data_IF_722380433417
#
_entry.id   IF_722380433417
#
_cell.length_a   1.000
_cell.length_b   1.000
_cell.length_c   1.000
_cell.angle_alpha   90.00
_cell.angle_beta   90.00
_cell.angle_gamma   90.00
#
_symmetry.space_group_name_H-M   'P 1'
#
loop_
_entity.id
_entity.type
_entity.pdbx_description
1 polymer ?
#
# COMPACT_ATOMS: atom_id res chain seq x y z
N UNK A 1 9.09 31.65 -24.76
CA UNK A 1 10.95 30.89 -24.89
C UNK A 1 11.73 31.57 -24.14
N UNK A 2 11.35 32.70 -23.25
CA UNK A 2 12.66 33.33 -22.33
C UNK A 2 12.71 31.99 -21.10
N UNK A 3 12.07 31.15 -21.05
CA UNK A 3 12.85 30.11 -19.55
C UNK A 3 14.29 29.00 -20.46
N UNK A 4 13.48 28.60 -21.16
CA UNK A 4 14.41 27.38 -22.87
C UNK A 4 15.75 28.02 -22.86
N UNK A 5 15.47 29.71 -22.98
CA UNK A 5 16.78 30.64 -23.23
C UNK A 5 17.44 30.38 -22.27
N UNK A 6 17.20 31.13 -21.09
CA UNK A 6 18.05 31.26 -19.81
C UNK A 6 18.38 29.77 -19.06
N UNK A 7 17.95 29.10 -19.63
CA UNK A 7 18.00 27.23 -19.15
C UNK A 7 19.45 26.92 -19.88
N UNK A 8 19.42 26.89 -21.46
CA UNK A 8 20.51 26.83 -22.20
C UNK A 8 21.61 27.87 -21.49
N UNK A 9 21.41 29.03 -21.07
CA UNK A 9 22.13 30.30 -21.17
C UNK A 9 23.24 29.64 -19.10
N UNK A 10 22.21 28.77 -18.81
CA UNK A 10 22.82 28.06 -17.46
C UNK A 10 24.11 26.95 -17.88
N UNK A 11 23.52 26.26 -18.66
CA UNK A 11 23.48 24.66 -19.40
C UNK A 11 23.67 24.86 -20.71
N UNK A 12 24.28 24.99 -21.56
CA UNK A 12 24.13 25.08 -22.72
C UNK A 12 24.30 23.73 -23.26
N UNK A 13 24.63 22.53 -22.60
CA UNK A 13 24.46 21.29 -22.92
C UNK A 13 23.26 20.55 -23.18
N UNK A 14 22.28 20.72 -21.86
CA UNK A 14 21.37 20.18 -21.19
C UNK A 14 20.33 21.09 -21.27
N UNK A 15 20.41 21.84 -20.88
CA UNK A 15 19.46 23.28 -20.27
C UNK A 15 18.43 22.54 -19.86
N UNK A 16 16.95 23.17 -20.48
CA UNK A 16 15.43 22.49 -19.30
C UNK A 16 15.41 20.76 -19.25
N UNK A 17 16.19 20.41 -20.59
CA UNK A 17 16.08 18.96 -20.76
C UNK A 17 16.88 18.61 -19.29
N UNK A 18 17.85 18.58 -18.68
CA UNK A 18 19.05 18.58 -17.35
C UNK A 18 17.87 18.36 -16.54
N UNK A 19 16.69 19.44 -16.45
CA UNK A 19 15.88 19.70 -15.13
C UNK A 19 14.82 18.65 -15.43
N UNK A 20 14.60 18.22 -16.52
CA UNK A 20 13.26 17.02 -16.84
C UNK A 20 13.72 15.72 -16.37
N UNK A 21 15.12 15.51 -17.16
CA UNK A 21 15.81 14.27 -16.58
C UNK A 21 15.94 14.61 -15.03
N UNK A 22 16.17 15.06 -14.23
CA UNK A 22 16.26 15.12 -12.74
C UNK A 22 14.84 14.99 -12.19
N UNK A 23 13.78 15.64 -12.95
CA UNK A 23 12.71 15.33 -12.07
C UNK A 23 12.12 13.85 -12.59
N UNK A 24 12.15 13.23 -13.66
CA UNK A 24 11.60 11.79 -13.86
C UNK A 24 12.77 11.31 -13.24
N UNK A 25 13.87 11.29 -13.07
CA UNK A 25 14.75 10.48 -12.14
C UNK A 25 13.74 10.30 -10.46
N UNK A 26 13.47 12.10 -10.01
CA UNK A 26 12.98 11.90 -8.67
C UNK A 26 11.75 11.28 -8.35
N UNK A 27 10.71 11.22 -9.37
CA UNK A 27 9.58 10.64 -9.86
C UNK A 27 9.75 9.50 -9.97
N UNK A 28 10.63 8.41 -10.39
CA UNK A 28 11.18 6.95 -10.80
C UNK A 28 11.63 6.28 -8.89
N UNK A 29 12.95 7.26 -8.16
CA UNK A 29 13.12 6.77 -7.25
C UNK A 29 11.47 6.93 -5.86
N UNK A 30 10.66 7.51 -6.04
CA UNK A 30 9.58 7.91 -5.37
C UNK A 30 8.87 6.73 -5.64
N UNK A 31 8.40 6.04 -6.74
CA UNK A 31 7.55 5.24 -7.62
C UNK A 31 8.12 3.83 -6.54
N UNK A 32 9.73 3.50 -6.41
CA UNK A 32 10.35 2.59 -6.48
C UNK A 32 10.24 2.57 -4.58
N UNK A 33 10.73 3.58 -3.91
CA UNK A 33 10.10 3.60 -2.38
C UNK A 33 8.28 2.98 -2.39
N UNK A 34 7.48 3.77 -2.75
CA UNK A 34 5.95 3.52 -2.60
C UNK A 34 5.88 2.16 -3.37
N UNK A 35 6.57 1.44 -3.95
CA UNK A 35 6.39 0.27 -4.06
C UNK A 35 7.04 -0.98 -3.27
N UNK A 36 8.25 -0.26 -2.75
CA UNK A 36 8.58 -1.41 -1.36
C UNK A 36 8.31 -1.17 -0.63
N UNK A 37 7.40 -0.22 0.18
CA UNK A 37 6.33 -0.14 1.27
C UNK A 37 5.61 -0.58 1.02
N UNK A 38 4.92 -1.15 -0.10
CA UNK A 38 3.56 -1.59 -0.13
C UNK A 38 3.91 -3.05 -0.11
N UNK A 39 5.13 -3.85 -0.68
CA UNK A 39 5.41 -5.10 -0.41
C UNK A 39 5.80 -5.41 0.81
N UNK A 40 6.25 -4.13 1.87
CA UNK A 40 6.68 -4.36 3.47
C UNK A 40 5.17 -4.69 4.00
N UNK A 41 4.18 -3.70 3.35
CA UNK A 41 2.89 -3.91 4.11
C UNK A 41 2.25 -5.04 3.80
N UNK A 42 2.46 -5.81 2.79
CA UNK A 42 1.70 -6.92 2.30
C UNK A 42 2.67 -8.42 3.23
N UNK A 43 3.62 -8.03 3.17
CA UNK A 43 4.90 -8.96 3.77
C UNK A 43 4.49 -8.67 5.28
N UNK A 44 4.03 -7.32 6.46
CA UNK A 44 3.78 -8.20 7.16
C UNK A 44 2.23 -8.55 7.48
N UNK A 45 1.68 -8.47 6.95
CA UNK A 45 0.32 -8.80 6.87
C UNK A 45 -0.15 -10.28 6.91
N UNK A 46 0.94 -10.87 5.90
CA UNK A 46 1.09 -12.02 5.59
C UNK A 46 1.81 -13.00 6.97
N UNK A 47 2.19 -12.72 7.57
CA UNK A 47 3.23 -12.83 8.52
C UNK A 47 2.29 -12.64 9.71
N UNK A 48 1.35 -11.98 9.44
CA UNK A 48 0.56 -11.96 10.61
C UNK A 48 -0.34 -13.07 10.81
N UNK A 49 -0.99 -13.16 9.48
CA UNK A 49 -2.10 -13.97 8.66
C UNK A 49 -1.65 -15.23 9.18
N UNK A 50 -0.32 -15.93 8.99
CA UNK A 50 0.36 -16.83 9.23
C UNK A 50 0.50 -17.49 11.04
N UNK A 51 0.80 -16.34 11.77
CA UNK A 51 0.90 -16.25 12.93
C UNK A 51 -1.07 -16.52 13.88
N UNK A 52 -1.86 -16.17 12.80
CA UNK A 52 -3.10 -16.49 13.11
C UNK A 52 -3.53 -18.16 13.23
N UNK A 53 -2.81 -18.24 11.56
CA UNK A 53 -3.29 -19.82 11.88
C UNK A 53 -3.06 -20.63 12.61
N UNK A 54 -1.49 -20.46 13.22
CA UNK A 54 -0.57 -21.09 14.02
C UNK A 54 -1.98 -21.01 15.20
N UNK A 55 -1.97 -19.86 15.59
CA UNK A 55 -2.85 -19.71 16.96
C UNK A 55 -4.29 -20.75 17.11
N UNK A 56 -4.96 -20.55 15.99
CA UNK A 56 -6.42 -20.65 15.54
C UNK A 56 -5.86 -22.73 15.25
N UNK A 57 -4.91 -23.21 15.03
CA UNK A 57 -4.54 -24.35 14.76
C UNK A 57 -4.19 -24.92 16.23
N UNK A 58 -3.98 -24.51 16.77
CA UNK A 58 -3.09 -24.94 18.41
C UNK A 58 -3.87 -25.03 19.17
N UNK A 59 -5.38 -23.98 19.34
CA UNK A 59 -6.26 -24.10 20.07
C UNK A 59 -7.40 -25.40 20.07
N UNK A 60 -7.80 -25.82 19.15
CA UNK A 60 -8.39 -27.34 18.80
C UNK A 60 -10.00 -26.52 18.44
N UNK A 61 -10.32 -26.76 17.43
CA UNK A 61 -11.92 -26.55 17.11
C UNK A 61 -12.35 -26.87 18.24
N UNK A 62 -13.17 -25.97 19.06
CA UNK A 62 -14.80 -26.33 20.00
C UNK A 62 -15.62 -25.77 18.58
N UNK A 63 -16.78 -26.63 19.18
CA UNK A 63 -17.80 -27.12 18.43
C UNK A 63 -18.98 -25.86 18.96
N UNK A 64 -19.53 -25.44 17.59
CA UNK A 64 -20.85 -24.01 17.58
C UNK A 64 -21.77 -24.64 18.28
N UNK A 65 -21.95 -23.98 19.28
CA UNK A 65 -23.27 -24.01 20.10
C UNK A 65 -24.22 -22.98 19.54
N UNK A 66 -25.79 -22.80 19.35
CA UNK A 66 -26.85 -22.20 18.52
C UNK A 66 -26.72 -21.30 19.46
N UNK A 67 -27.42 -20.56 19.24
CA UNK A 67 -28.30 -19.22 20.12
C UNK A 67 -29.59 -19.04 21.30
N UNK A 68 -29.04 -18.98 22.59
CA UNK A 68 -29.89 -18.84 23.78
C UNK A 68 -29.15 -17.65 23.96
N UNK A 69 -30.46 -16.95 24.00
CA UNK A 69 -30.47 -15.03 24.59
C UNK A 69 -30.05 -15.35 26.45
N UNK A 70 -29.18 -13.99 27.00
CA UNK A 70 -29.25 -13.48 28.09
C UNK A 70 -28.05 -12.67 27.86
N UNK A 71 -28.54 -11.12 28.25
CA UNK A 71 -28.04 -10.24 28.49
C UNK A 71 -27.22 -10.33 29.48
N UNK A 72 -26.14 -10.31 29.15
CA UNK A 72 -24.82 -9.37 30.04
C UNK A 72 -23.58 -8.91 29.16
N UNK A 73 -23.97 -7.45 28.71
CA UNK A 73 -22.50 -6.80 28.54
C UNK A 73 -22.10 -6.61 29.61
N UNK A 74 -20.74 -7.31 29.54
CA UNK A 74 -19.19 -6.19 30.03
C UNK A 74 -17.98 -6.28 29.76
N UNK A 75 -17.47 -6.64 28.64
CA UNK A 75 -16.11 -6.74 28.20
C UNK A 75 -15.29 -7.74 28.01
N UNK A 76 -16.37 -7.73 27.06
CA UNK A 76 -15.93 -9.68 25.80
C UNK A 76 -15.69 -9.25 24.36
N UNK A 77 -16.14 -8.52 23.53
CA UNK A 77 -15.84 -7.92 22.32
C UNK A 77 -15.18 -6.75 21.30
N UNK A 78 -14.02 -6.97 21.40
CA UNK A 78 -13.42 -6.29 20.30
C UNK A 78 -11.82 -6.65 19.86
N UNK A 79 -12.11 -7.87 18.91
CA UNK A 79 -10.93 -8.71 18.27
C UNK A 79 -11.64 -9.34 17.28
N UNK A 80 -12.87 -9.18 16.83
CA UNK A 80 -13.33 -9.66 15.45
C UNK A 80 -13.57 -9.00 14.07
N UNK A 81 -13.86 -7.36 14.60
CA UNK A 81 -14.23 -6.26 13.66
C UNK A 81 -12.85 -5.67 13.27
N UNK A 82 -12.47 -5.57 13.37
CA UNK A 82 -10.82 -4.56 13.20
C UNK A 82 -10.10 -5.63 11.86
N UNK A 83 -10.57 -6.66 11.44
CA UNK A 83 -9.61 -7.74 10.60
C UNK A 83 -10.23 -7.59 9.09
N UNK A 84 -12.00 -7.82 9.39
CA UNK A 84 -12.20 -7.15 7.88
C UNK A 84 -12.22 -5.87 7.19
N UNK A 85 -12.29 -4.84 8.32
CA UNK A 85 -11.79 -3.80 7.54
C UNK A 85 -10.75 -3.32 6.72
N UNK A 86 -9.73 -3.98 6.36
CA UNK A 86 -8.32 -3.63 6.05
C UNK A 86 -8.27 -4.46 5.05
N UNK A 87 -9.34 -5.11 4.36
CA UNK A 87 -9.33 -6.01 3.31
C UNK A 87 -9.94 -5.56 2.00
N UNK A 88 -10.60 -3.94 1.74
CA UNK A 88 -11.00 -3.68 1.04
C UNK A 88 -10.58 -2.70 0.38
N UNK A 89 -8.99 -2.22 0.82
CA UNK A 89 -8.09 -0.96 0.29
C UNK A 89 -7.03 -1.37 -0.87
N UNK A 90 -7.17 -3.02 -1.02
CA UNK A 90 -5.88 -3.52 -1.87
C UNK A 90 -6.61 -3.24 -3.13
N UNK A 91 -8.00 -3.44 -3.78
CA UNK A 91 -8.41 -3.74 -5.07
C UNK A 91 -8.57 -1.95 -6.25
N UNK A 92 -8.42 -1.17 -5.20
CA UNK A 92 -8.97 0.40 -5.70
C UNK A 92 -7.38 0.48 -6.23
N UNK A 93 -6.23 0.02 -6.36
CA UNK A 93 -4.91 0.99 -6.52
C UNK A 93 -4.22 0.04 -8.15
N UNK A 94 -5.00 -1.15 -8.82
CA UNK A 94 -4.65 -1.62 -10.03
C UNK A 94 -4.56 -0.36 -11.34
N UNK A 95 -5.42 0.62 -10.74
CA UNK A 95 -5.20 1.41 -11.83
C UNK A 95 -4.08 2.51 -12.35
N UNK A 96 -3.42 2.67 -11.35
CA UNK A 96 -2.28 3.40 -11.49
C UNK A 96 -0.90 2.79 -12.40
N UNK A 97 -1.11 1.85 -12.90
CA UNK A 97 -0.09 1.12 -13.84
C UNK A 97 -0.58 1.56 -14.97
N UNK A 98 -2.04 2.40 -15.01
CA UNK A 98 -2.20 2.95 -16.10
C UNK A 98 -1.88 4.54 -16.41
N UNK A 99 -1.26 5.16 -15.96
CA UNK A 99 -0.85 6.47 -16.18
C UNK A 99 0.53 6.07 -16.67
N UNK A 100 1.27 5.13 -16.42
CA UNK A 100 2.74 5.15 -17.62
C UNK A 100 2.65 4.84 -18.84
N UNK A 101 1.04 3.98 -19.48
CA UNK A 101 0.97 4.24 -20.87
C UNK A 101 0.48 5.80 -21.62
N UNK A 102 0.27 6.70 -21.42
CA UNK A 102 0.08 7.97 -21.53
C UNK A 102 1.63 8.56 -22.16
N UNK A 103 2.43 7.96 -21.89
CA UNK A 103 3.20 8.89 -22.25
C UNK A 103 4.95 8.18 -23.26
N UNK A 104 4.22 6.91 -23.56
CA UNK A 104 4.97 6.78 -24.70
C UNK A 104 4.71 7.01 -26.04
#
# INVERSE_FOLDING_TARGET
MVYEANARMRDPVYGSAGAICQLQKQVNELQAQLAKTQAELVNIQCQQANLMAFVYMEMGPSPPTSPQQSLDKFTNSTTHDTIQNNMSFLDENNSYGTLETLWT
#
